data_IF_250512315451
#
_entry.id   IF_250512315451
#
_cell.length_a   1.000
_cell.length_b   1.000
_cell.length_c   1.000
_cell.angle_alpha   90.00
_cell.angle_beta   90.00
_cell.angle_gamma   90.00
#
_symmetry.space_group_name_H-M   'P 1'
#
loop_
_entity.id
_entity.type
_entity.pdbx_description
1 polymer ?
#
# COMPACT_ATOMS: atom_id res chain seq x y z
N UNK A 1 -3.87 -17.55 -14.65
CA UNK A 1 -3.57 -16.12 -14.31
C UNK A 1 -2.94 -16.20 -12.82
N UNK A 2 -2.69 -15.44 -12.75
CA UNK A 2 -1.64 -15.57 -11.62
C UNK A 2 -2.12 -14.79 -10.44
N UNK A 3 -2.81 -15.13 -9.37
CA UNK A 3 -2.89 -13.88 -8.40
C UNK A 3 -1.93 -13.99 -7.16
N UNK A 4 -1.46 -12.67 -6.54
CA UNK A 4 -0.23 -12.21 -5.54
C UNK A 4 -1.42 -11.93 -4.97
N UNK A 5 -1.38 -12.56 -3.88
CA UNK A 5 -1.94 -11.97 -1.86
C UNK A 5 -0.95 -11.23 -0.99
N UNK A 6 -1.52 -10.32 -0.62
CA UNK A 6 -0.58 -9.73 0.55
C UNK A 6 -0.52 -10.63 1.75
N UNK A 7 0.67 -10.51 2.55
CA UNK A 7 0.87 -11.30 3.65
C UNK A 7 1.93 -10.63 4.55
N UNK A 8 1.32 -11.04 5.82
CA UNK A 8 2.58 -10.51 7.14
C UNK A 8 3.41 -11.39 7.43
N UNK A 9 4.53 -11.63 7.80
CA UNK A 9 5.55 -12.54 8.51
C UNK A 9 5.48 -11.75 10.18
N UNK A 10 5.33 -12.37 11.21
CA UNK A 10 5.66 -12.38 12.33
C UNK A 10 7.26 -12.56 12.84
N UNK A 11 7.44 -12.30 14.29
CA UNK A 11 8.70 -12.18 14.98
C UNK A 11 9.36 -14.04 14.27
N UNK A 12 9.01 -14.61 14.37
CA UNK A 12 8.70 -15.88 14.49
C UNK A 12 8.72 -16.18 12.61
N UNK A 13 8.77 -16.31 12.03
CA UNK A 13 8.96 -16.55 10.31
C UNK A 13 7.29 -16.81 9.89
N UNK A 14 6.09 -16.94 10.95
CA UNK A 14 4.87 -17.52 9.76
C UNK A 14 4.33 -16.18 9.32
N UNK A 15 3.61 -16.80 8.09
CA UNK A 15 3.49 -16.26 6.86
C UNK A 15 1.72 -16.01 7.20
N UNK A 16 1.24 -14.75 8.04
CA UNK A 16 -0.39 -14.37 7.75
C UNK A 16 -0.91 -13.75 6.53
N UNK A 17 -1.46 -14.34 5.74
CA UNK A 17 -2.42 -14.07 4.69
C UNK A 17 -3.57 -12.82 5.23
N UNK A 18 -3.33 -11.90 4.63
CA UNK A 18 -4.17 -10.59 4.11
C UNK A 18 -5.74 -10.86 3.57
N UNK A 19 -6.40 -11.90 3.39
CA UNK A 19 -7.37 -11.98 2.83
C UNK A 19 -7.46 -13.27 2.59
N UNK A 20 -8.95 -13.78 2.16
CA UNK A 20 -8.57 -15.80 1.75
C UNK A 20 -8.35 -16.08 0.32
N UNK A 21 -8.31 -17.19 0.01
CA UNK A 21 -8.02 -17.60 -1.12
C UNK A 21 -9.05 -18.48 -1.54
N UNK A 22 -10.00 -18.21 -2.23
CA UNK A 22 -10.63 -19.22 -3.10
C UNK A 22 -10.44 -20.53 -3.65
N UNK A 23 -9.36 -20.68 -3.84
CA UNK A 23 -9.20 -21.71 -4.67
C UNK A 23 -8.77 -23.04 -4.18
N UNK A 24 -9.87 -23.98 -4.05
CA UNK A 24 -9.63 -25.32 -2.99
C UNK A 24 -9.31 -25.97 -4.26
N UNK A 25 -8.37 -26.50 -3.17
CA UNK A 25 -7.80 -27.84 -3.27
C UNK A 25 -6.20 -27.69 -3.51
N UNK A 26 -4.99 -28.71 -3.68
CA UNK A 26 -3.44 -28.92 -4.02
C UNK A 26 -2.82 -28.23 -4.70
N UNK A 27 -2.57 -27.11 -4.13
CA UNK A 27 -1.83 -26.09 -5.41
C UNK A 27 -0.40 -25.73 -4.90
N UNK A 28 0.31 -25.65 -5.63
CA UNK A 28 1.71 -24.78 -6.04
C UNK A 28 1.40 -22.97 -5.55
N UNK A 29 2.34 -22.25 -4.30
CA UNK A 29 2.28 -21.33 -4.59
C UNK A 29 3.35 -20.70 -4.73
N UNK A 30 3.91 -19.62 -4.90
CA UNK A 30 5.14 -18.57 -4.81
C UNK A 30 4.69 -18.02 -3.25
N UNK A 31 6.06 -17.81 -2.72
CA UNK A 31 6.51 -16.46 -1.96
C UNK A 31 7.15 -15.89 -2.28
N UNK A 32 7.31 -14.72 -1.98
CA UNK A 32 8.34 -13.34 -1.97
C UNK A 32 7.97 -12.56 -1.13
N UNK A 33 9.28 -12.58 -0.72
CA UNK A 33 9.46 -12.37 0.57
C UNK A 33 10.53 -10.96 0.56
N UNK A 34 10.25 -9.46 1.18
CA UNK A 34 10.48 -8.43 0.99
C UNK A 34 11.61 -8.34 2.15
N UNK A 35 12.76 -7.69 1.95
CA UNK A 35 13.59 -7.52 2.82
C UNK A 35 13.83 -6.37 3.88
N UNK A 36 13.02 -5.21 2.88
CA UNK A 36 12.44 -4.18 4.01
C UNK A 36 11.26 -4.35 4.92
N UNK A 37 11.75 -3.95 5.86
CA UNK A 37 10.81 -3.91 7.19
C UNK A 37 9.43 -3.29 6.35
N UNK A 38 7.95 -4.31 6.90
CA UNK A 38 7.07 -3.65 6.81
C UNK A 38 6.90 -2.21 6.97
N UNK A 39 6.40 -1.15 5.46
CA UNK A 39 6.52 0.72 6.12
C UNK A 39 5.25 0.69 7.16
N UNK A 40 5.83 0.79 8.36
CA UNK A 40 5.25 1.24 9.67
C UNK A 40 4.86 2.40 9.15
N UNK A 41 3.79 3.47 8.72
CA UNK A 41 4.20 4.69 7.77
C UNK A 41 4.65 5.41 8.82
N UNK A 42 6.00 6.19 8.06
CA UNK A 42 7.20 6.30 8.96
C UNK A 42 6.24 7.76 9.06
N UNK A 43 6.75 8.18 10.36
CA UNK A 43 5.76 9.71 10.65
C UNK A 43 6.14 10.77 9.44
N UNK A 44 7.09 10.96 9.14
CA UNK A 44 7.55 11.06 7.71
C UNK A 44 6.65 11.33 6.49
N UNK A 45 5.61 10.48 6.09
CA UNK A 45 4.69 10.13 4.99
C UNK A 45 3.30 10.51 5.29
N UNK A 46 3.00 10.73 7.05
CA UNK A 46 1.96 11.61 7.10
C UNK A 46 2.32 12.51 7.44
N UNK A 47 3.06 13.07 7.85
CA UNK A 47 3.70 14.57 7.86
C UNK A 47 3.83 14.78 5.83
N UNK A 48 4.25 13.93 5.19
CA UNK A 48 4.31 14.56 3.95
C UNK A 48 2.77 14.88 2.89
N UNK A 49 2.28 13.70 3.40
CA UNK A 49 0.89 13.85 3.05
C UNK A 49 -0.69 14.87 3.66
N UNK A 50 0.23 15.45 5.08
CA UNK A 50 -0.49 16.28 5.51
C UNK A 50 0.02 18.34 5.04
N UNK A 51 1.56 17.86 4.90
CA UNK A 51 2.03 19.16 3.87
C UNK A 51 1.16 19.14 2.18
N UNK A 52 1.29 18.29 2.11
CA UNK A 52 1.02 18.23 0.56
C UNK A 52 -0.14 18.46 0.50
N UNK A 53 -1.67 18.39 1.50
CA UNK A 53 -2.37 18.21 1.53
C UNK A 53 -3.25 20.06 1.63
N UNK A 54 -2.11 20.58 2.10
CA UNK A 54 -2.36 21.89 3.08
C UNK A 54 -1.86 23.50 1.21
N UNK A 55 -1.10 22.45 0.80
CA UNK A 55 -0.63 23.34 -0.42
C UNK A 55 -1.75 23.08 -1.81
N UNK A 56 -2.38 22.21 -2.21
CA UNK A 56 -3.01 21.60 -3.24
C UNK A 56 -4.25 21.98 -2.69
N UNK A 57 -4.93 22.30 -1.83
CA UNK A 57 -6.39 23.66 -1.44
C UNK A 57 -6.31 24.82 -1.69
N UNK A 58 -5.30 25.34 -2.37
CA UNK A 58 -5.16 26.76 -2.37
C UNK A 58 -6.23 27.04 -3.50
N UNK A 59 -7.26 28.28 -3.31
CA UNK A 59 -7.69 28.79 -4.12
C UNK A 59 -7.27 29.00 -5.61
N UNK A 60 -6.27 29.49 -5.31
CA UNK A 60 -5.34 29.98 -6.51
C UNK A 60 -4.81 28.63 -7.66
N UNK A 61 -4.76 27.39 -6.89
CA UNK A 61 -4.35 26.08 -7.70
C UNK A 61 -5.62 25.66 -8.40
N UNK A 62 -7.04 25.90 -7.53
CA UNK A 62 -8.03 25.63 -8.01
C UNK A 62 -8.81 26.11 -9.12
N UNK A 63 -8.32 27.29 -9.43
CA UNK A 63 -8.47 27.96 -11.10
C UNK A 63 -7.43 28.00 -12.11
N UNK A 64 -5.76 27.78 -11.79
CA UNK A 64 -5.18 26.86 -12.58
C UNK A 64 -5.59 25.31 -12.80
N UNK A 65 -6.39 24.88 -12.24
CA UNK A 65 -7.01 23.85 -12.74
C UNK A 65 -7.93 23.52 -13.74
N UNK A 66 -9.14 24.87 -13.24
CA UNK A 66 -10.17 24.89 -14.12
C UNK A 66 -10.02 25.21 -15.89
N UNK A 67 -8.72 25.78 -16.00
CA UNK A 67 -8.29 25.96 -16.99
C UNK A 67 -7.68 24.71 -18.00
N UNK A 68 -7.97 23.90 -17.37
CA UNK A 68 -7.53 22.66 -18.02
C UNK A 68 -7.71 21.47 -18.53
N UNK A 69 -9.17 22.17 -18.22
CA UNK A 69 -10.78 20.75 -19.37
C UNK A 69 -10.82 21.66 -20.58
#
# INVERSE_FOLDING_TARGET
MIRTVEATIDENGHIGLIGSIDRKGIRRAFVTVLDEPPNDASETVLLSEQSLSTDWTKPEEEEAWSHLQ
#
